data_IF_702911515093
#
_entry.id   IF_702911515093
#
_cell.length_a   1.000
_cell.length_b   1.000
_cell.length_c   1.000
_cell.angle_alpha   90.00
_cell.angle_beta   90.00
_cell.angle_gamma   90.00
#
_symmetry.space_group_name_H-M   'P 1'
#
loop_
_entity.id
_entity.type
_entity.pdbx_description
1 polymer ?
#
# COMPACT_ATOMS: atom_id res chain seq x y z
N UNK A 1 20.57 -15.45 51.93
CA UNK A 1 20.24 -15.77 52.68
C UNK A 1 20.02 -17.16 53.38
N UNK A 2 20.81 -17.67 53.60
CA UNK A 2 20.42 -19.20 53.32
C UNK A 2 20.33 -20.46 55.01
N UNK A 3 19.54 -20.87 55.09
CA UNK A 3 18.95 -21.99 56.31
C UNK A 3 20.17 -23.15 56.44
N UNK A 4 19.74 -23.76 57.32
CA UNK A 4 21.08 -24.76 57.68
C UNK A 4 20.93 -26.02 57.62
N UNK A 5 19.94 -26.44 56.46
CA UNK A 5 19.46 -27.93 56.45
C UNK A 5 19.75 -27.98 54.85
N UNK A 6 21.03 -28.59 54.35
CA UNK A 6 21.27 -28.38 52.92
C UNK A 6 20.24 -29.16 52.33
N UNK A 7 18.90 -29.21 52.36
CA UNK A 7 17.99 -29.42 51.03
C UNK A 7 17.31 -28.80 50.04
N UNK A 8 17.78 -28.72 48.79
CA UNK A 8 17.57 -27.79 47.72
C UNK A 8 15.85 -27.83 48.04
N UNK A 9 15.06 -26.51 47.46
CA UNK A 9 14.19 -25.91 47.47
C UNK A 9 13.84 -26.86 46.26
N UNK A 10 12.48 -27.20 46.01
CA UNK A 10 11.75 -27.90 44.99
C UNK A 10 10.99 -27.12 44.73
N UNK A 11 11.07 -26.21 43.71
CA UNK A 11 9.37 -25.42 43.09
C UNK A 11 8.32 -26.90 42.58
N UNK A 12 7.55 -27.16 43.67
CA UNK A 12 6.51 -28.14 42.48
C UNK A 12 5.80 -27.23 41.28
N UNK A 13 5.40 -27.79 40.07
CA UNK A 13 4.73 -27.53 39.28
C UNK A 13 3.44 -27.31 39.09
N UNK A 14 3.05 -26.29 39.20
CA UNK A 14 1.63 -26.05 39.09
C UNK A 14 1.32 -26.58 37.61
N UNK A 15 0.39 -27.75 37.15
CA UNK A 15 -0.29 -28.21 36.22
C UNK A 15 -1.30 -27.21 35.54
N UNK A 16 -1.26 -26.36 34.81
CA UNK A 16 -2.59 -25.41 34.12
C UNK A 16 -1.75 -24.81 33.63
N UNK A 17 -1.67 -24.69 32.05
CA UNK A 17 -1.31 -24.10 31.28
C UNK A 17 -1.23 -24.79 29.35
N UNK A 18 -2.28 -24.64 29.05
CA UNK A 18 -2.61 -25.13 27.38
C UNK A 18 -1.44 -25.20 26.76
N UNK A 19 -0.46 -26.34 26.86
CA UNK A 19 0.64 -26.43 25.76
C UNK A 19 0.26 -25.67 24.32
N UNK A 20 0.15 -23.88 23.82
CA UNK A 20 0.27 -23.75 22.77
C UNK A 20 1.32 -24.61 21.80
N UNK A 21 1.15 -25.31 21.30
CA UNK A 21 2.09 -26.09 20.14
C UNK A 21 1.88 -24.60 18.95
N UNK A 22 3.29 -23.72 18.59
CA UNK A 22 3.69 -23.21 17.65
C UNK A 22 3.04 -23.74 16.24
N UNK A 23 2.26 -24.11 15.87
CA UNK A 23 1.86 -24.62 14.57
C UNK A 23 2.57 -23.91 13.48
N UNK A 24 3.89 -23.95 13.18
CA UNK A 24 4.04 -23.50 11.96
C UNK A 24 3.76 -24.19 11.15
N UNK A 25 2.60 -22.84 10.22
CA UNK A 25 2.05 -23.22 9.21
C UNK A 25 2.53 -23.08 7.91
N UNK A 26 3.63 -23.80 7.80
CA UNK A 26 3.66 -23.89 5.88
C UNK A 26 2.75 -24.52 5.64
N UNK A 27 1.93 -22.83 5.00
CA UNK A 27 1.04 -22.97 3.67
C UNK A 27 1.19 -22.30 2.63
N UNK A 28 1.66 -23.03 1.45
CA UNK A 28 1.64 -22.57 0.36
C UNK A 28 0.30 -22.20 -0.28
N UNK A 29 -0.19 -21.42 0.02
CA UNK A 29 -1.53 -20.62 -0.38
C UNK A 29 -1.45 -20.45 -1.71
N UNK A 30 -1.39 -20.61 -2.72
CA UNK A 30 -2.09 -20.18 -3.91
C UNK A 30 -2.36 -18.52 -3.89
N UNK A 31 -1.75 -17.91 -4.02
CA UNK A 31 -1.62 -16.32 -3.34
C UNK A 31 -2.84 -15.81 -3.55
N UNK A 32 -4.09 -16.17 -3.90
CA UNK A 32 -5.65 -14.98 -3.27
C UNK A 32 -5.20 -14.63 -1.94
N UNK A 33 -5.59 -13.82 -1.92
CA UNK A 33 -5.64 -13.18 -0.35
C UNK A 33 -4.48 -12.62 0.07
N UNK A 34 -3.52 -12.11 -0.72
CA UNK A 34 -2.54 -11.12 -0.81
C UNK A 34 -3.33 -10.21 -0.54
N UNK A 35 -2.19 -9.22 0.20
CA UNK A 35 -2.20 -7.56 0.32
C UNK A 35 -2.50 -7.05 -1.29
N UNK A 36 -2.92 -5.87 -1.25
CA UNK A 36 -2.73 -4.79 -2.43
C UNK A 36 -1.17 -4.87 -2.78
N UNK A 37 -0.65 -4.00 -1.48
CA UNK A 37 1.01 -3.34 -1.40
C UNK A 37 1.95 -4.62 -2.20
N UNK A 38 1.39 -6.01 -1.95
CA UNK A 38 2.24 -7.21 -2.31
C UNK A 38 2.02 -7.60 -3.86
N UNK A 39 1.00 -7.34 -4.22
CA UNK A 39 0.78 -7.40 -5.61
C UNK A 39 1.12 -6.39 -6.38
N UNK A 40 1.45 -5.16 -5.70
CA UNK A 40 2.11 -3.84 -6.70
C UNK A 40 2.96 -4.55 -6.48
N UNK A 41 3.86 -4.12 -5.08
CA UNK A 41 5.53 -4.99 -5.38
C UNK A 41 5.86 -6.04 -6.10
N UNK A 42 4.77 -7.19 -6.29
CA UNK A 42 5.49 -8.23 -7.14
C UNK A 42 4.99 -8.08 -8.60
N UNK A 43 4.42 -6.64 -8.99
CA UNK A 43 4.39 -6.68 -10.50
C UNK A 43 5.29 -5.17 -10.86
N UNK A 44 5.73 -4.38 -9.59
CA UNK A 44 6.45 -3.27 -10.03
C UNK A 44 7.92 -3.83 -10.11
N UNK A 45 8.34 -5.15 -9.65
CA UNK A 45 9.52 -6.50 -9.89
C UNK A 45 9.79 -6.72 -11.21
N UNK A 46 8.13 -7.42 -11.46
CA UNK A 46 8.22 -8.02 -12.42
C UNK A 46 8.47 -6.83 -13.97
N UNK A 47 8.00 -5.89 -13.75
CA UNK A 47 8.09 -4.59 -15.26
C UNK A 47 9.43 -4.10 -15.03
N UNK A 48 10.24 -4.07 -13.70
CA UNK A 48 11.74 -3.90 -13.66
C UNK A 48 12.74 -4.79 -14.28
N UNK A 49 12.25 -5.82 -14.00
CA UNK A 49 13.10 -6.90 -14.53
C UNK A 49 12.74 -7.18 -16.00
N UNK A 50 11.65 -6.89 -16.51
CA UNK A 50 11.27 -7.12 -17.64
C UNK A 50 11.46 -5.74 -18.72
N UNK A 51 12.25 -4.63 -18.38
CA UNK A 51 12.49 -3.57 -18.49
C UNK A 51 11.41 -2.87 -18.88
N UNK A 52 10.32 -2.50 -18.57
CA UNK A 52 8.86 -2.47 -18.86
C UNK A 52 8.47 -1.42 -18.25
N UNK A 53 8.81 -1.02 -16.90
CA UNK A 53 8.61 0.38 -15.94
C UNK A 53 9.68 0.58 -15.41
N UNK A 54 10.57 1.55 -14.54
CA UNK A 54 10.95 1.91 -13.30
C UNK A 54 10.05 2.20 -12.58
N UNK A 55 9.23 1.08 -11.42
CA UNK A 55 8.26 1.95 -10.43
C UNK A 55 8.46 1.62 -8.56
N UNK A 56 8.86 1.90 -8.23
CA UNK A 56 9.32 1.96 -6.37
C UNK A 56 7.88 2.26 -5.61
N UNK A 57 8.30 1.74 -4.32
CA UNK A 57 7.40 2.46 -3.11
C UNK A 57 8.55 3.43 -2.51
N UNK A 58 7.96 4.02 -2.08
CA UNK A 58 8.78 5.53 -0.92
C UNK A 58 8.92 4.18 0.20
N UNK A 59 9.93 4.41 0.98
CA UNK A 59 10.15 3.99 2.29
C UNK A 59 9.11 4.93 3.51
N UNK A 60 8.76 4.22 4.22
CA UNK A 60 7.91 4.85 5.93
C UNK A 60 9.27 5.86 6.23
N UNK A 61 8.42 7.24 6.14
CA UNK A 61 9.11 8.34 7.18
C UNK A 61 9.91 7.96 8.15
N UNK A 62 11.08 7.99 8.66
CA UNK A 62 11.54 8.05 9.87
C UNK A 62 12.82 9.03 10.21
N UNK A 63 12.43 9.66 11.56
CA UNK A 63 13.51 10.50 11.49
C UNK A 63 14.21 9.83 12.91
N UNK A 64 15.50 9.70 12.72
CA UNK A 64 16.19 9.14 12.89
C UNK A 64 16.80 10.02 14.64
N UNK A 65 17.29 9.60 15.38
CA UNK A 65 17.63 10.20 16.89
C UNK A 65 18.80 10.14 16.93
N UNK A 66 18.57 8.35 17.27
CA UNK A 66 20.55 8.11 17.82
C UNK A 66 21.08 6.67 17.02
N UNK A 67 21.85 6.62 16.73
CA UNK A 67 22.74 5.56 15.66
C UNK A 67 23.81 5.24 16.13
N UNK A 68 24.05 3.81 16.43
CA UNK A 68 25.47 3.34 17.05
C UNK A 68 26.03 2.93 16.02
N UNK A 69 27.75 3.07 16.11
CA UNK A 69 28.30 2.41 14.83
C UNK A 69 29.36 1.52 15.67
N UNK A 70 28.95 -0.05 15.65
CA UNK A 70 29.80 -0.96 16.25
C UNK A 70 30.92 -1.37 15.92
N UNK A 71 31.09 -0.95 14.32
CA UNK A 71 32.50 -1.30 13.55
C UNK A 71 32.17 -0.26 12.26
N UNK A 72 32.76 -0.02 11.31
CA UNK A 72 32.74 0.98 10.46
C UNK A 72 31.99 0.46 9.66
N UNK A 73 31.42 -0.40 9.23
CA UNK A 73 30.91 -1.19 8.15
C UNK A 73 29.27 -1.27 8.79
N UNK A 74 29.03 -1.08 9.94
CA UNK A 74 27.86 -1.04 10.61
C UNK A 74 27.12 -0.39 11.32
N UNK A 75 26.05 0.54 10.74
CA UNK A 75 25.44 1.31 11.26
C UNK A 75 23.45 0.77 12.19
N UNK A 76 23.51 1.13 13.37
CA UNK A 76 22.35 0.73 14.22
C UNK A 76 21.75 1.48 14.50
N UNK A 77 20.25 2.02 13.81
CA UNK A 77 19.42 2.83 14.78
C UNK A 77 18.59 2.40 16.22
N UNK A 78 19.04 3.00 16.91
CA UNK A 78 18.93 3.07 18.05
C UNK A 78 17.40 3.66 18.88
N UNK A 79 17.11 4.96 18.31
CA UNK A 79 15.89 5.17 18.40
C UNK A 79 15.74 6.21 17.04
N UNK A 80 14.42 6.29 16.81
CA UNK A 80 13.52 6.92 15.46
C UNK A 80 12.17 6.67 15.67
N UNK A 81 11.49 7.94 15.31
CA UNK A 81 9.80 8.59 15.10
C UNK A 81 10.12 8.29 14.17
N UNK A 82 8.46 7.96 13.88
CA UNK A 82 7.89 7.68 12.55
C UNK A 82 7.53 9.36 11.99
N UNK A 83 7.64 9.59 10.88
CA UNK A 83 7.22 10.86 10.41
C UNK A 83 5.73 10.31 9.63
N UNK A 84 5.43 11.68 9.62
CA UNK A 84 3.81 11.74 8.45
C UNK A 84 4.27 11.73 6.98
N UNK A 85 4.21 10.95 5.80
CA UNK A 85 4.48 11.42 4.92
C UNK A 85 3.36 12.45 4.48
N UNK A 86 4.47 13.24 3.77
CA UNK A 86 3.93 14.01 2.69
C UNK A 86 3.49 13.95 1.48
N UNK A 87 3.91 12.90 0.65
CA UNK A 87 3.55 12.74 -0.28
C UNK A 87 2.91 11.44 -0.93
N UNK A 88 2.15 10.32 -1.75
CA UNK A 88 2.26 9.85 -2.29
C UNK A 88 3.15 7.85 -1.82
N UNK A 89 2.46 6.96 -1.93
CA UNK A 89 3.28 5.88 -1.36
C UNK A 89 4.58 5.09 -2.37
N UNK A 90 4.26 5.77 -4.01
CA UNK A 90 4.59 5.15 -5.27
C UNK A 90 4.73 5.83 -5.95
N UNK A 91 5.83 5.74 -6.93
CA UNK A 91 6.39 6.84 -7.87
C UNK A 91 7.01 6.01 -8.97
N UNK A 92 7.61 6.42 -9.91
CA UNK A 92 8.49 6.25 -10.82
C UNK A 92 8.19 6.65 -12.44
N UNK A 93 8.87 5.76 -13.71
CA UNK A 93 8.72 6.38 -14.81
C UNK A 93 8.26 5.20 -15.91
N UNK A 94 7.34 5.56 -16.77
CA UNK A 94 6.72 4.33 -17.79
C UNK A 94 6.69 5.07 -19.05
N UNK A 95 7.38 4.87 -19.94
CA UNK A 95 6.81 5.44 -21.49
C UNK A 95 7.53 7.04 -21.28
N UNK A 96 8.36 7.22 -20.70
CA UNK A 96 8.46 8.74 -20.28
C UNK A 96 7.59 9.69 -19.42
N UNK A 97 6.30 8.73 -19.26
CA UNK A 97 5.39 10.12 -17.97
C UNK A 97 6.45 9.43 -16.72
N UNK A 98 6.11 11.14 -15.85
CA UNK A 98 6.19 10.13 -14.50
C UNK A 98 4.70 9.76 -14.33
N UNK A 99 4.58 8.75 -13.72
CA UNK A 99 3.85 8.08 -12.68
C UNK A 99 4.17 7.92 -10.99
N UNK A 100 2.64 8.78 -10.76
CA UNK A 100 2.36 8.43 -9.10
C UNK A 100 1.39 8.29 -8.63
N UNK A 101 1.44 7.11 -7.60
CA UNK A 101 0.17 6.62 -7.34
C UNK A 101 -0.15 6.24 -5.71
N UNK A 102 -1.02 5.88 -4.99
CA UNK A 102 -1.71 6.06 -3.96
C UNK A 102 -2.42 4.46 -3.93
N UNK A 103 -2.19 3.61 -2.95
CA UNK A 103 -2.68 2.40 -3.20
C UNK A 103 -3.76 1.82 -1.83
N UNK A 104 -4.99 1.99 -1.79
CA UNK A 104 -6.04 1.55 -0.73
C UNK A 104 -6.83 0.22 -0.94
N UNK A 105 -6.70 -0.43 0.07
CA UNK A 105 -7.56 -1.82 -0.04
C UNK A 105 -8.70 -1.42 1.06
N UNK A 106 -10.18 -2.08 0.73
CA UNK A 106 -11.23 -1.89 1.72
C UNK A 106 -12.11 -3.34 2.04
N UNK A 107 -12.21 -3.59 2.74
CA UNK A 107 -13.26 -4.87 3.28
C UNK A 107 -14.38 -4.58 3.20
N UNK A 108 -14.96 -3.48 2.95
CA UNK A 108 -16.31 -2.88 2.54
C UNK A 108 -16.42 -3.63 1.12
N UNK A 109 -17.75 -4.20 0.89
CA UNK A 109 -18.34 -5.15 -0.16
C UNK A 109 -18.81 -3.99 -1.26
N UNK A 110 -18.97 -2.78 -0.81
CA UNK A 110 -19.79 -1.92 -1.59
C UNK A 110 -19.49 -0.38 -1.63
N UNK A 111 -18.39 0.21 -0.89
CA UNK A 111 -17.91 1.26 -0.34
C UNK A 111 -16.75 1.77 -0.60
N UNK A 112 -15.84 2.15 -0.75
CA UNK A 112 -14.63 2.64 0.00
C UNK A 112 -14.73 3.96 0.57
N UNK A 113 -14.31 3.80 1.70
CA UNK A 113 -14.61 5.21 2.98
C UNK A 113 -13.45 6.13 2.78
N UNK A 114 -13.78 7.42 2.43
CA UNK A 114 -12.68 9.00 1.68
C UNK A 114 -11.94 8.91 3.20
N UNK A 115 -12.11 8.93 3.80
CA UNK A 115 -11.04 9.04 5.73
C UNK A 115 -10.06 8.30 5.11
N UNK A 116 -9.75 7.18 4.72
CA UNK A 116 -8.42 6.46 4.20
C UNK A 116 -7.72 7.18 2.98
N UNK A 117 -8.28 8.00 2.86
CA UNK A 117 -7.31 9.19 1.50
C UNK A 117 -6.75 10.02 2.54
N UNK A 118 -5.55 10.72 2.62
CA UNK A 118 -5.11 11.48 3.61
C UNK A 118 -5.46 13.21 2.60
N UNK A 119 -5.53 14.06 3.74
CA UNK A 119 -5.83 15.37 2.52
C UNK A 119 -4.19 15.81 2.29
N UNK A 120 -3.11 15.43 2.36
CA UNK A 120 -1.58 15.39 1.79
C UNK A 120 -1.30 14.28 0.33
N UNK A 121 -1.80 13.65 0.67
CA UNK A 121 -1.89 12.61 -0.41
C UNK A 121 -2.69 13.60 -2.07
N UNK A 122 -3.43 14.02 -1.60
CA UNK A 122 -4.38 14.43 -2.60
C UNK A 122 -3.81 16.15 -3.24
N UNK A 123 -3.32 16.16 -2.20
CA UNK A 123 -2.35 18.35 -2.57
C UNK A 123 -1.28 17.83 -3.41
N UNK A 124 -0.75 16.82 -2.92
CA UNK A 124 0.77 16.17 -3.98
C UNK A 124 0.44 15.76 -5.06
N UNK A 125 -0.93 14.98 -5.06
CA UNK A 125 -1.20 14.01 -6.34
C UNK A 125 -1.69 15.24 -7.25
N UNK A 126 -2.42 16.47 -6.65
CA UNK A 126 -3.00 17.57 -7.51
C UNK A 126 -1.57 18.49 -7.83
N UNK A 127 -0.55 18.42 -7.54
CA UNK A 127 0.69 19.58 -7.21
C UNK A 127 1.34 18.54 -9.06
N UNK A 128 1.26 17.30 -8.91
CA UNK A 128 1.79 16.16 -9.84
C UNK A 128 1.16 16.41 -11.02
N UNK A 129 -0.05 16.37 -11.38
CA UNK A 129 -0.99 16.50 -12.52
C UNK A 129 -1.11 18.00 -12.96
N UNK A 130 -0.65 18.75 -11.99
CA UNK A 130 -0.62 20.41 -12.37
C UNK A 130 0.83 20.23 -13.67
N UNK A 131 2.12 19.35 -12.76
CA UNK A 131 3.42 19.48 -13.89
C UNK A 131 3.22 18.33 -14.83
N UNK A 132 1.89 17.60 -15.09
CA UNK A 132 2.31 16.95 -16.52
C UNK A 132 2.32 15.40 -16.17
N UNK A 133 2.43 15.29 -14.67
CA UNK A 133 2.49 13.64 -14.36
C UNK A 133 1.64 12.57 -14.20
N UNK A 134 1.34 11.14 -14.43
CA UNK A 134 0.22 10.61 -14.51
C UNK A 134 0.02 10.24 -12.88
N UNK A 135 -1.08 10.72 -11.82
CA UNK A 135 -1.93 10.85 -10.80
C UNK A 135 -2.89 9.72 -10.74
N UNK A 136 -2.99 8.87 -9.98
CA UNK A 136 -3.49 7.99 -9.52
C UNK A 136 -4.22 7.43 -8.50
N UNK A 137 -5.13 6.60 -8.42
CA UNK A 137 -5.34 5.84 -7.29
C UNK A 137 -5.78 4.55 -7.49
N UNK A 138 -5.19 2.92 -7.08
CA UNK A 138 -5.30 1.72 -7.12
C UNK A 138 -6.32 1.87 -6.04
N UNK A 139 -7.64 1.40 -6.19
CA UNK A 139 -8.69 0.47 -4.65
C UNK A 139 -9.18 -0.60 -5.37
N UNK A 140 -8.97 -1.72 -4.30
CA UNK A 140 -8.72 -2.55 -3.92
C UNK A 140 -10.39 -2.88 -3.13
N UNK A 141 -11.35 -3.57 -3.86
CA UNK A 141 -12.47 -3.66 -2.84
C UNK A 141 -12.18 -5.13 -2.45
N UNK A 142 -11.56 -5.71 -1.66
CA UNK A 142 -11.62 -7.68 -1.02
C UNK A 142 -12.72 -8.25 -1.22
N UNK A 143 -13.76 -7.62 -0.55
CA UNK A 143 -14.70 -8.38 -0.19
C UNK A 143 -15.17 -8.86 -1.80
N UNK A 144 -14.99 -8.22 -3.19
CA UNK A 144 -15.46 -8.59 -4.12
C UNK A 144 -14.12 -9.19 -4.93
N UNK A 145 -12.84 -9.20 -4.49
CA UNK A 145 -11.85 -9.66 -5.40
C UNK A 145 -11.63 -8.72 -6.24
N UNK A 146 -12.21 -7.17 -6.33
CA UNK A 146 -11.73 -6.21 -8.06
C UNK A 146 -10.44 -5.03 -7.29
N UNK A 147 -10.01 -4.82 -8.05
CA UNK A 147 -9.23 -3.97 -8.48
C UNK A 147 -9.48 -2.62 -9.28
N UNK A 148 -9.03 -1.79 -9.18
CA UNK A 148 -9.60 -0.36 -10.05
C UNK A 148 -8.51 0.20 -10.15
N UNK A 149 -8.46 1.22 -11.39
CA UNK A 149 -7.40 2.56 -11.65
C UNK A 149 -8.51 3.43 -11.35
N UNK A 150 -8.16 4.70 -10.44
CA UNK A 150 -9.03 5.54 -10.42
C UNK A 150 -8.27 6.60 -10.77
N UNK A 151 -8.27 7.78 -12.27
CA UNK A 151 -7.56 8.49 -11.76
C UNK A 151 -7.13 9.48 -10.94
N UNK A 152 -6.82 10.54 -10.75
CA UNK A 152 -6.52 11.93 -9.98
C UNK A 152 -7.66 12.62 -10.85
N UNK A 153 -7.91 12.98 -11.57
CA UNK A 153 -9.03 13.78 -12.71
C UNK A 153 -10.47 12.97 -12.19
N UNK A 154 -10.44 12.15 -11.82
CA UNK A 154 -11.83 11.47 -12.07
C UNK A 154 -12.51 11.28 -10.08
N UNK A 155 -11.36 11.45 -9.50
CA UNK A 155 -11.68 11.42 -7.79
C UNK A 155 -11.24 12.68 -7.32
N UNK A 156 -11.26 14.21 -8.02
CA UNK A 156 -11.80 15.10 -7.17
C UNK A 156 -12.92 15.37 -7.18
N UNK A 157 -14.09 15.30 -7.85
CA UNK A 157 -15.45 15.32 -7.29
C UNK A 157 -15.51 14.27 -6.19
N UNK A 158 -14.89 13.40 -6.24
CA UNK A 158 -15.82 12.23 -4.76
C UNK A 158 -14.65 13.01 -3.30
N UNK A 159 -13.39 13.46 -3.59
CA UNK A 159 -12.82 14.44 -2.78
C UNK A 159 -13.63 15.29 -1.81
N UNK A 160 -13.94 16.19 -3.18
CA UNK A 160 -14.81 17.69 -2.97
C UNK A 160 -16.22 17.15 -1.82
N UNK A 161 -16.92 16.22 -2.57
CA UNK A 161 -18.14 16.03 -1.59
C UNK A 161 -18.00 15.57 -0.37
N UNK A 162 -16.67 15.00 -0.12
CA UNK A 162 -16.12 14.87 1.44
C UNK A 162 -15.88 15.70 1.98
N UNK A 163 -14.94 17.00 1.77
CA UNK A 163 -14.63 17.56 2.39
C UNK A 163 -16.15 19.06 2.42
N UNK A 164 -16.97 18.78 1.52
CA UNK A 164 -18.47 19.63 1.58
C UNK A 164 -19.52 18.72 2.87
N UNK A 165 -19.07 17.34 3.04
CA UNK A 165 -19.69 16.79 4.18
C UNK A 165 -21.12 16.36 3.51
N UNK A 166 -21.14 15.87 2.25
CA UNK A 166 -22.25 15.66 1.49
C UNK A 166 -22.03 13.82 1.59
N UNK A 167 -20.94 13.39 1.17
CA UNK A 167 -20.76 11.99 1.64
C UNK A 167 -19.63 11.37 1.89
N UNK A 168 -19.51 10.45 2.83
CA UNK A 168 -18.58 10.01 2.91
C UNK A 168 -17.43 8.63 2.87
N UNK A 169 -17.74 8.26 1.39
CA UNK A 169 -17.67 7.20 0.92
C UNK A 169 -17.90 7.53 -0.77
N UNK A 170 -17.21 6.83 -1.06
CA UNK A 170 -17.33 6.37 -2.81
C UNK A 170 -17.85 5.13 -2.78
N UNK A 171 -19.08 4.84 -3.86
CA UNK A 171 -19.71 3.38 -3.98
C UNK A 171 -18.65 2.41 -4.80
N UNK A 172 -18.63 1.31 -4.76
CA UNK A 172 -17.88 0.50 -6.05
C UNK A 172 -19.09 0.46 -7.62
N UNK A 173 -19.98 1.00 -7.81
CA UNK A 173 -20.47 1.17 -8.91
C UNK A 173 -19.97 2.63 -9.40
N UNK A 174 -19.42 3.54 -8.71
CA UNK A 174 -19.38 4.94 -8.63
C UNK A 174 -17.55 4.65 -8.90
N UNK A 175 -16.53 4.02 -8.28
CA UNK A 175 -15.48 3.55 -9.41
C UNK A 175 -15.83 2.70 -10.37
N UNK A 176 -16.37 1.58 -10.87
CA UNK A 176 -16.59 1.46 -11.68
C UNK A 176 -16.62 1.67 -13.24
N UNK A 177 -18.13 2.85 -12.78
CA UNK A 177 -17.81 4.01 -13.79
C UNK A 177 -16.81 4.96 -14.23
N UNK A 178 -16.15 5.52 -13.24
CA UNK A 178 -15.27 6.27 -13.67
C UNK A 178 -13.98 6.03 -13.48
N UNK A 179 -13.49 4.86 -13.41
CA UNK A 179 -12.52 3.68 -13.15
C UNK A 179 -12.18 2.66 -14.29
N UNK A 180 -10.87 2.07 -14.15
CA UNK A 180 -10.19 1.03 -14.98
C UNK A 180 -10.62 -0.13 -14.31
N UNK A 181 -11.24 -1.27 -14.62
CA UNK A 181 -10.80 -2.42 -14.02
C UNK A 181 -9.64 -2.95 -14.25
N UNK A 182 -8.88 -3.36 -13.41
CA UNK A 182 -8.00 -4.24 -13.93
C UNK A 182 -8.34 -6.10 -13.01
N UNK A 183 -8.36 -6.62 -14.25
CA UNK A 183 -8.15 -7.94 -14.35
C UNK A 183 -7.33 -8.52 -13.39
N UNK A 184 -7.12 -9.86 -12.40
CA UNK A 184 -6.38 -10.31 -11.73
C UNK A 184 -5.89 -11.50 -12.60
N UNK A 185 -4.81 -11.73 -13.11
CA UNK A 185 -3.57 -11.90 -13.71
C UNK A 185 -2.83 -13.63 -13.11
N UNK A 186 -2.36 -14.09 -13.64
CA UNK A 186 -1.00 -14.61 -13.46
C UNK A 186 0.24 -14.45 -13.45
N UNK A 187 0.58 -13.42 -14.01
CA UNK A 187 2.02 -12.79 -14.09
C UNK A 187 1.70 -11.45 -15.24
N UNK A 188 1.76 -10.91 -14.64
CA UNK A 188 2.21 -10.07 -13.57
C UNK A 188 0.80 -10.03 -12.58
N UNK A 189 0.70 -10.11 -11.35
CA UNK A 189 -0.83 -10.42 -10.58
C UNK A 189 -1.65 -9.55 -10.83
N UNK A 190 -1.05 -8.65 -10.88
CA UNK A 190 -2.02 -6.82 -11.23
C UNK A 190 -1.11 -5.74 -11.89
N UNK A 191 -1.83 -6.56 -13.45
CA UNK A 191 -1.54 -6.01 -14.50
C UNK A 191 -1.72 -4.54 -14.63
N UNK A 192 -1.77 -3.22 -13.72
CA UNK A 192 -2.01 -2.06 -13.54
C UNK A 192 -1.30 -1.69 -14.52
N UNK A 193 -0.06 -1.22 -14.97
CA UNK A 193 -0.37 -0.53 -16.27
C UNK A 193 -0.63 -0.52 -17.48
N UNK A 194 -1.43 -2.00 -17.46
CA UNK A 194 -2.80 -1.76 -18.70
C UNK A 194 -3.45 -0.76 -18.61
N UNK A 195 -3.76 -0.47 -17.65
CA UNK A 195 -4.98 0.11 -17.33
C UNK A 195 -4.50 2.20 -17.19
N UNK A 196 -2.98 2.49 -17.12
CA UNK A 196 -2.04 3.51 -17.21
C UNK A 196 -2.28 3.78 -18.85
N UNK A 197 -2.14 2.48 -19.68
CA UNK A 197 -1.90 2.61 -20.95
C UNK A 197 -3.52 3.16 -21.43
N UNK A 198 -4.25 3.17 -21.40
CA UNK A 198 -5.76 3.48 -21.44
C UNK A 198 -5.96 5.20 -20.59
N UNK A 199 -5.32 5.19 -19.87
CA UNK A 199 -5.80 6.71 -18.89
C UNK A 199 -4.97 7.57 -19.65
N UNK A 200 -3.28 7.56 -20.20
CA UNK A 200 -2.24 8.05 -20.76
C UNK A 200 -2.91 8.33 -22.23
N UNK A 201 -3.78 7.46 -22.80
CA UNK A 201 -4.67 7.89 -23.86
C UNK A 201 -5.75 8.52 -23.78
N UNK A 202 -6.37 8.41 -22.89
CA UNK A 202 -7.29 9.13 -22.34
C UNK A 202 -7.09 11.11 -22.14
N UNK A 203 -6.18 11.10 -21.33
CA UNK A 203 -5.82 11.97 -20.84
C UNK A 203 -4.60 12.85 -21.88
N UNK A 204 -4.39 12.11 -23.49
CA UNK A 204 -3.76 12.71 -24.28
C UNK A 204 -5.16 13.39 -25.20
N UNK A 205 -5.79 12.87 -25.47
CA UNK A 205 -7.21 12.87 -26.57
C UNK A 205 -7.92 14.26 -25.99
N UNK A 206 -8.13 14.63 -24.34
CA UNK A 206 -8.47 15.78 -23.83
C UNK A 206 -7.65 17.27 -23.87
N UNK A 207 -6.22 16.90 -24.60
CA UNK A 207 -5.70 18.37 -24.59
C UNK A 207 -5.44 18.84 -26.21
N UNK A 208 -6.39 18.20 -26.80
CA UNK A 208 -6.69 18.44 -28.62
C UNK A 208 -7.75 19.15 -28.52
#
# INVERSE_FOLDING_TARGET
MNYPNGKPFRQNKTQGGSQRTLKSSTIKYGGRGMSLEKDIERSNKHYLNAGVAVIHKKPTPIQVVHVDYPKRSQAVIKEAYFRTPSTTDYNGVYRGYHIDFEAKETTNKTSFPLQNIHAHQVEHMRQVAQHGGIAFLLLRFKGRDETYLLSFKAFIPFWQRYLDDIKKSISVEEVQENGYYIPYQYQPRLNYLTAVDKLILDESEDRL
#
